data_IF_563584604402
#
_entry.id   IF_563584604402
#
_cell.length_a   1.000
_cell.length_b   1.000
_cell.length_c   1.000
_cell.angle_alpha   90.00
_cell.angle_beta   90.00
_cell.angle_gamma   90.00
#
_symmetry.space_group_name_H-M   'P 1'
#
loop_
_entity.id
_entity.type
_entity.pdbx_description
1 polymer ?
#
# COMPACT_ATOMS: atom_id res chain seq x y z
N UNK A 1 15.95 51.85 43.61
CA UNK A 1 14.83 51.86 43.37
C UNK A 1 15.72 51.33 42.24
N UNK A 2 15.71 49.53 41.68
CA UNK A 2 14.54 48.74 41.21
C UNK A 2 13.96 48.97 39.94
N UNK A 3 14.36 48.86 38.59
CA UNK A 3 14.87 47.35 37.71
C UNK A 3 15.36 46.87 36.52
N UNK A 4 16.05 46.44 36.46
CA UNK A 4 16.28 45.25 35.13
C UNK A 4 15.18 45.06 34.40
N UNK A 5 14.67 45.41 33.02
CA UNK A 5 13.65 43.92 32.62
C UNK A 5 14.29 44.29 31.04
N UNK A 6 15.18 43.29 30.65
CA UNK A 6 14.76 41.64 29.99
C UNK A 6 14.14 42.40 28.57
N UNK A 7 15.05 41.85 27.55
CA UNK A 7 14.76 42.01 26.15
C UNK A 7 14.40 40.20 26.24
N UNK A 8 12.82 40.38 25.96
CA UNK A 8 12.56 38.77 25.21
C UNK A 8 11.50 39.05 24.00
N UNK A 9 11.75 39.58 23.49
CA UNK A 9 10.45 39.96 21.81
C UNK A 9 10.52 38.23 21.78
N UNK A 10 9.50 37.39 22.17
CA UNK A 10 9.18 36.21 22.04
C UNK A 10 9.01 36.23 20.61
N UNK A 11 9.91 35.48 19.52
CA UNK A 11 9.44 34.76 18.58
C UNK A 11 8.52 33.66 18.73
N UNK A 12 7.10 33.80 18.30
CA UNK A 12 6.35 32.57 18.49
C UNK A 12 6.96 31.37 17.49
N UNK A 13 7.50 30.47 18.31
CA UNK A 13 7.47 29.14 17.92
C UNK A 13 7.28 28.58 16.53
N UNK A 14 8.32 28.53 15.54
CA UNK A 14 8.69 27.79 14.55
C UNK A 14 8.61 26.48 14.66
N UNK A 15 8.49 26.25 15.95
CA UNK A 15 8.57 24.87 16.58
C UNK A 15 7.08 24.04 16.56
N UNK A 16 6.05 24.95 16.17
CA UNK A 16 4.12 24.75 16.10
C UNK A 16 4.45 24.41 15.13
N UNK A 17 4.64 25.05 14.49
CA UNK A 17 4.20 24.42 12.46
C UNK A 17 4.43 23.16 12.46
N UNK A 18 5.69 22.34 12.74
CA UNK A 18 5.93 21.77 12.59
C UNK A 18 5.90 20.23 13.03
N UNK A 19 5.00 20.79 14.78
CA UNK A 19 4.44 19.54 15.75
C UNK A 19 3.12 19.43 15.32
N UNK A 20 2.56 20.21 14.54
CA UNK A 20 1.17 20.11 13.82
C UNK A 20 0.77 19.36 12.68
N UNK A 21 1.83 19.07 11.75
CA UNK A 21 2.13 17.93 10.69
C UNK A 21 2.47 16.20 11.37
N UNK A 22 3.01 16.28 12.64
CA UNK A 22 3.15 15.29 13.30
C UNK A 22 2.18 14.69 14.32
N UNK A 23 0.40 15.27 14.02
CA UNK A 23 -0.41 14.65 14.54
C UNK A 23 -0.57 13.37 13.88
N UNK A 24 0.25 12.31 14.27
CA UNK A 24 -0.41 10.77 14.15
C UNK A 24 -1.22 10.78 13.07
N UNK A 25 -0.45 11.03 11.79
CA UNK A 25 -1.22 10.03 10.93
C UNK A 25 -1.59 8.37 11.48
N UNK A 26 -3.13 8.53 11.52
CA UNK A 26 -3.57 7.06 11.83
C UNK A 26 -3.08 6.23 11.12
N UNK A 27 -2.16 5.53 10.93
CA UNK A 27 -1.48 4.28 10.26
C UNK A 27 -2.39 3.05 10.24
N UNK A 28 -3.65 3.13 9.02
CA UNK A 28 -4.51 2.55 8.35
C UNK A 28 -3.34 1.05 8.14
N UNK A 29 -2.45 1.53 7.46
CA UNK A 29 -1.62 0.33 7.08
C UNK A 29 -1.72 -0.81 7.52
N UNK A 30 -1.65 -1.04 8.41
CA UNK A 30 -1.46 -2.76 9.26
C UNK A 30 -2.74 -3.40 8.93
N UNK A 31 -3.55 -2.85 8.99
CA UNK A 31 -5.35 -2.99 9.22
C UNK A 31 -5.76 -3.35 7.58
N UNK A 32 -5.24 -2.48 7.02
CA UNK A 32 -5.44 -2.67 5.18
C UNK A 32 -4.71 -4.04 5.01
N UNK A 33 -3.34 -4.52 5.31
CA UNK A 33 -2.12 -5.49 5.06
C UNK A 33 -2.96 -6.68 5.89
N UNK A 34 -3.61 -6.82 6.86
CA UNK A 34 -4.12 -7.91 8.05
C UNK A 34 -5.33 -8.48 6.81
N UNK A 35 -6.28 -7.05 6.20
CA UNK A 35 -7.26 -7.61 5.48
C UNK A 35 -7.10 -8.01 4.09
N UNK A 36 -5.47 -7.76 3.61
CA UNK A 36 -5.17 -8.62 2.12
C UNK A 36 -4.44 -9.72 2.45
N UNK A 37 -4.10 -9.64 3.65
CA UNK A 37 -3.36 -11.04 3.96
C UNK A 37 -4.86 -12.27 4.52
N UNK A 38 -6.04 -11.59 4.95
CA UNK A 38 -6.96 -13.03 4.88
C UNK A 38 -7.75 -13.39 3.65
N UNK A 39 -7.98 -11.99 2.77
CA UNK A 39 -8.42 -12.01 1.02
C UNK A 39 -7.45 -13.04 0.81
N UNK A 40 -6.08 -13.18 0.74
CA UNK A 40 -5.39 -14.17 -0.13
C UNK A 40 -5.44 -15.47 0.42
N UNK A 41 -5.14 -15.65 1.92
CA UNK A 41 -6.37 -16.64 1.82
C UNK A 41 -7.46 -17.72 1.98
N UNK A 42 -8.40 -16.49 2.01
CA UNK A 42 -9.55 -17.07 1.29
C UNK A 42 -9.77 -17.39 0.09
N UNK A 43 -9.33 -16.25 -1.06
CA UNK A 43 -9.21 -16.37 -2.39
C UNK A 43 -7.97 -17.00 -3.25
N UNK A 44 -7.37 -17.79 -2.13
CA UNK A 44 -6.27 -18.75 -2.51
C UNK A 44 -5.40 -17.79 -3.84
N UNK A 45 -5.04 -16.31 -3.06
CA UNK A 45 -4.21 -15.84 -4.54
C UNK A 45 -2.07 -15.86 -3.60
N UNK A 46 -2.03 -16.44 -4.48
CA UNK A 46 -0.33 -16.65 -4.29
C UNK A 46 0.71 -15.64 -4.35
N UNK A 47 0.35 -14.40 -4.36
CA UNK A 47 1.09 -13.73 -4.92
C UNK A 47 0.91 -12.31 -4.68
N UNK A 48 -0.05 -11.87 -3.25
CA UNK A 48 -0.35 -11.04 -2.48
C UNK A 48 0.33 -9.90 -1.68
N UNK A 49 0.91 -8.94 -2.38
CA UNK A 49 2.02 -8.14 -1.53
C UNK A 49 1.47 -7.14 -0.55
N UNK A 50 2.71 -7.32 0.45
CA UNK A 50 2.05 -5.76 1.50
C UNK A 50 2.33 -4.78 0.73
N UNK A 51 1.36 -3.46 1.32
CA UNK A 51 1.56 -2.30 1.16
C UNK A 51 2.39 -1.64 1.71
N UNK A 52 3.45 -0.96 1.29
CA UNK A 52 4.33 -0.53 1.98
C UNK A 52 3.97 1.46 1.62
N UNK A 53 3.93 2.32 2.69
CA UNK A 53 4.29 4.01 2.21
C UNK A 53 5.43 4.24 1.33
N UNK A 54 5.24 5.17 0.32
CA UNK A 54 5.92 5.71 -0.84
C UNK A 54 5.74 6.62 -0.19
N UNK A 55 7.86 7.30 -0.35
CA UNK A 55 7.66 8.82 -0.45
C UNK A 55 7.39 9.29 -2.23
N UNK A 56 7.53 8.21 -2.79
CA UNK A 56 7.30 8.59 -4.55
C UNK A 56 6.14 9.06 -4.78
N UNK A 57 5.45 8.16 -4.51
CA UNK A 57 3.87 8.42 -4.43
C UNK A 57 3.35 9.94 -3.74
N UNK A 58 3.75 9.70 -2.31
CA UNK A 58 3.97 10.94 -1.97
C UNK A 58 3.99 11.99 -2.67
N UNK A 59 5.41 12.49 -3.02
CA UNK A 59 5.51 13.15 -3.71
C UNK A 59 4.58 13.77 -5.02
N UNK A 60 4.52 12.69 -5.75
CA UNK A 60 3.07 12.49 -6.79
C UNK A 60 1.89 12.86 -6.42
N UNK A 61 1.33 12.68 -5.42
CA UNK A 61 0.21 13.19 -5.00
C UNK A 61 0.12 14.35 -4.20
N UNK A 62 1.39 14.96 -3.74
CA UNK A 62 0.63 16.34 -2.75
C UNK A 62 0.50 17.23 -3.70
N UNK A 63 1.01 17.46 -4.79
CA UNK A 63 0.90 18.83 -5.82
C UNK A 63 -0.51 18.72 -6.25
N UNK A 64 -1.02 17.79 -6.67
CA UNK A 64 -2.19 17.07 -7.64
C UNK A 64 -3.51 17.34 -6.99
N UNK A 65 -4.42 18.12 -7.53
CA UNK A 65 -5.96 17.85 -6.92
C UNK A 65 -6.76 16.59 -7.66
N UNK A 66 -7.98 16.20 -6.95
CA UNK A 66 -7.99 15.11 -7.20
C UNK A 66 -8.71 15.13 -8.94
N UNK A 67 -8.91 16.31 -9.93
CA UNK A 67 -9.27 16.04 -11.13
C UNK A 67 -7.97 15.97 -12.06
N UNK A 68 -7.06 16.36 -11.11
CA UNK A 68 -5.77 16.01 -11.74
C UNK A 68 -5.33 14.49 -12.24
N UNK A 69 -5.38 13.97 -10.58
CA UNK A 69 -5.21 12.19 -10.61
C UNK A 69 -6.05 11.92 -11.27
N UNK A 70 -6.95 12.18 -11.95
CA UNK A 70 -8.29 11.00 -13.05
C UNK A 70 -7.61 11.79 -14.27
N UNK A 71 -7.11 12.55 -14.21
CA UNK A 71 -6.23 13.42 -16.08
C UNK A 71 -5.14 11.95 -16.04
N UNK A 72 -4.53 12.27 -14.81
CA UNK A 72 -2.85 11.57 -14.87
C UNK A 72 -3.51 9.80 -15.14
N UNK A 73 -4.19 9.66 -14.49
CA UNK A 73 -4.41 8.04 -14.28
C UNK A 73 -4.90 7.96 -15.95
N UNK A 74 -5.79 8.63 -16.35
CA UNK A 74 -6.52 8.25 -17.55
C UNK A 74 -5.38 8.35 -18.64
N UNK A 75 -3.85 8.83 -18.36
CA UNK A 75 -3.02 8.85 -19.58
C UNK A 75 -1.74 7.89 -19.18
N UNK A 76 -2.48 6.59 -18.84
CA UNK A 76 -1.73 5.39 -18.59
C UNK A 76 -0.80 5.66 -17.37
N UNK A 77 -0.33 6.17 -16.14
CA UNK A 77 -0.21 5.75 -14.96
C UNK A 77 0.08 4.81 -14.51
N UNK A 78 1.48 4.39 -14.18
CA UNK A 78 2.10 3.06 -13.07
C UNK A 78 1.37 3.18 -12.03
N UNK A 79 0.32 3.41 -11.65
CA UNK A 79 -0.40 3.60 -10.35
C UNK A 79 -1.59 3.70 -10.67
N UNK A 80 -3.00 3.59 -9.80
CA UNK A 80 -4.13 3.95 -9.68
C UNK A 80 -4.63 4.69 -8.15
N UNK A 81 -5.33 5.08 -7.76
CA UNK A 81 -5.97 5.89 -7.08
C UNK A 81 -7.29 5.03 -6.29
N UNK A 82 -7.75 5.46 -4.88
CA UNK A 82 -8.70 5.48 -4.21
C UNK A 82 -9.31 6.78 -3.43
N UNK A 83 -10.44 7.30 -3.30
CA UNK A 83 -10.53 7.52 -2.44
C UNK A 83 -12.02 7.17 -1.40
N UNK A 84 -11.83 7.37 -0.41
CA UNK A 84 -12.20 7.19 1.12
C UNK A 84 -12.87 7.74 2.14
N UNK A 85 -13.79 7.37 2.97
CA UNK A 85 -14.16 8.51 3.80
C UNK A 85 -13.13 9.25 4.85
N UNK A 86 -13.00 7.97 5.39
CA UNK A 86 -11.97 8.50 6.49
C UNK A 86 -10.69 7.40 7.05
N UNK A 87 -9.67 7.52 7.92
CA UNK A 87 -8.76 6.51 7.92
C UNK A 87 -9.69 5.39 8.68
N UNK A 88 -10.64 6.01 10.23
CA UNK A 88 -11.12 5.16 10.84
C UNK A 88 -12.31 4.38 10.16
N UNK A 89 -12.47 4.60 9.21
CA UNK A 89 -14.14 3.99 8.41
C UNK A 89 -13.27 3.30 7.47
N UNK A 90 -12.59 3.31 6.85
CA UNK A 90 -11.84 2.75 5.76
C UNK A 90 -11.92 1.04 5.84
N UNK A 91 -11.76 -0.04 7.27
CA UNK A 91 -11.67 -1.18 6.93
C UNK A 91 -13.35 -1.51 6.97
N UNK A 92 -14.45 -0.97 8.06
CA UNK A 92 -15.47 -1.57 7.77
C UNK A 92 -16.18 -1.02 6.52
N UNK A 93 -16.08 -0.13 5.45
CA UNK A 93 -16.47 0.64 4.48
C UNK A 93 -15.99 -0.58 3.35
N UNK A 94 -14.92 -1.04 3.46
CA UNK A 94 -13.89 -2.23 2.61
C UNK A 94 -14.41 -3.34 2.94
N UNK A 95 -14.57 -4.00 4.27
CA UNK A 95 -15.11 -5.61 4.47
C UNK A 95 -16.47 -5.63 3.75
N UNK A 96 -17.40 -4.03 3.92
CA UNK A 96 -18.91 -4.35 3.31
C UNK A 96 -18.78 -4.59 2.13
N UNK A 97 -18.29 -4.21 1.52
CA UNK A 97 -17.85 -3.62 -0.29
C UNK A 97 -17.57 -4.90 -1.04
N UNK A 98 -16.30 -5.74 -0.05
CA UNK A 98 -16.18 -7.17 -0.30
C UNK A 98 -17.37 -8.61 0.02
N UNK A 99 -17.97 -8.13 0.76
CA UNK A 99 -19.02 -8.89 1.12
C UNK A 99 -19.89 -8.54 -0.19
N UNK A 100 -20.76 -7.38 -0.22
CA UNK A 100 -21.60 -6.98 -1.65
C UNK A 100 -21.03 -7.38 -2.50
N UNK A 101 -19.61 -7.83 -2.63
CA UNK A 101 -19.00 -7.93 -4.17
C UNK A 101 -19.02 -9.82 -4.11
N UNK A 102 -18.98 -10.40 -2.96
CA UNK A 102 -18.25 -11.38 -3.09
C UNK A 102 -20.22 -12.05 -3.14
N UNK A 103 -21.25 -11.40 -3.12
CA UNK A 103 -22.52 -11.81 -3.28
C UNK A 103 -23.49 -11.84 -4.76
N UNK A 104 -22.32 -11.37 -5.22
CA UNK A 104 -23.06 -11.18 -6.89
C UNK A 104 -22.55 -12.75 -7.60
N UNK A 105 -23.22 -12.68 -8.83
CA UNK A 105 -22.53 -13.76 -9.76
C UNK A 105 -21.21 -13.49 -10.45
N UNK A 106 -20.29 -14.18 -11.14
CA UNK A 106 -19.38 -13.85 -11.44
C UNK A 106 -19.68 -12.79 -13.15
N UNK A 107 -20.58 -13.12 -13.72
CA UNK A 107 -20.84 -12.18 -14.92
C UNK A 107 -21.09 -10.15 -14.25
N UNK A 108 -22.05 -10.16 -12.77
CA UNK A 108 -22.22 -9.13 -12.52
C UNK A 108 -20.77 -8.81 -11.97
N UNK A 109 -19.88 -9.33 -11.29
CA UNK A 109 -18.49 -8.91 -10.51
C UNK A 109 -17.57 -8.61 -12.04
N UNK A 110 -18.08 -9.12 -13.10
CA UNK A 110 -16.69 -9.01 -14.53
C UNK A 110 -17.52 -7.76 -14.94
N UNK A 111 -19.11 -7.34 -14.91
CA UNK A 111 -19.76 -6.40 -15.54
C UNK A 111 -18.97 -4.79 -14.30
N UNK A 112 -19.13 -4.91 -13.14
CA UNK A 112 -18.88 -3.95 -12.53
C UNK A 112 -17.60 -3.93 -12.01
N UNK A 113 -16.28 -4.37 -12.16
CA UNK A 113 -14.98 -4.35 -12.81
C UNK A 113 -14.61 -3.31 -14.17
N UNK A 114 -15.12 -4.13 -15.54
CA UNK A 114 -15.35 -3.60 -16.93
C UNK A 114 -15.64 -2.25 -16.57
N UNK A 115 -16.70 -1.97 -16.43
CA UNK A 115 -17.64 -0.39 -16.32
C UNK A 115 -16.81 0.05 -15.89
N UNK A 116 -15.85 0.04 -15.08
CA UNK A 116 -14.61 0.94 -13.90
C UNK A 116 -13.37 0.76 -14.55
N UNK A 117 -12.98 0.04 -15.35
CA UNK A 117 -11.44 -0.14 -15.95
C UNK A 117 -10.52 1.03 -15.91
N UNK A 118 -11.31 2.37 -16.34
CA UNK A 118 -10.99 3.34 -16.52
C UNK A 118 -11.05 4.19 -15.58
N UNK A 119 -11.60 3.64 -14.52
CA UNK A 119 -11.59 4.70 -13.22
C UNK A 119 -11.32 4.18 -11.62
N UNK A 120 -11.32 4.21 -10.25
CA UNK A 120 -10.86 3.31 -9.52
C UNK A 120 -12.35 2.79 -9.16
N UNK A 121 -11.61 1.32 -8.74
CA UNK A 121 -12.58 0.71 -8.56
C UNK A 121 -12.86 0.64 -7.18
N UNK A 122 -13.22 1.62 -6.60
CA UNK A 122 -12.98 1.97 -5.42
C UNK A 122 -12.32 1.01 -3.96
N UNK A 123 -13.11 0.49 -3.35
CA UNK A 123 -12.36 -0.29 -2.10
C UNK A 123 -11.82 -1.74 -2.71
N UNK A 124 -12.38 -1.94 -3.60
CA UNK A 124 -11.62 -3.15 -4.39
C UNK A 124 -10.31 -3.34 -4.76
N UNK A 125 -9.80 -1.45 -4.92
CA UNK A 125 -8.49 -1.29 -5.19
C UNK A 125 -7.37 -1.86 -3.99
N UNK A 126 -8.28 -1.85 -2.83
CA UNK A 126 -7.08 -2.76 -1.44
C UNK A 126 -7.06 -4.11 -1.58
N UNK A 127 -7.59 -4.80 -2.72
CA UNK A 127 -7.20 -6.29 -3.16
C UNK A 127 -6.40 -6.63 -4.20
N UNK A 128 -5.62 -5.48 -4.61
CA UNK A 128 -4.77 -5.64 -6.06
C UNK A 128 -3.65 -6.34 -5.63
N UNK A 129 -3.39 -7.62 -5.91
CA UNK A 129 -2.23 -8.63 -5.22
C UNK A 129 -0.84 -7.82 -5.68
N UNK A 130 -0.73 -7.19 -6.31
CA UNK A 130 0.58 -6.45 -7.08
C UNK A 130 0.72 -5.56 -6.79
N UNK A 131 -0.05 -4.62 -6.52
CA UNK A 131 0.14 -3.35 -5.64
C UNK A 131 0.93 -3.22 -4.63
N UNK A 132 2.14 -2.52 -4.11
CA UNK A 132 3.05 -2.86 -2.97
C UNK A 132 3.40 -1.17 -2.33
N UNK A 133 3.02 -0.18 -3.24
CA UNK A 133 3.29 1.23 -2.67
C UNK A 133 1.49 1.67 -2.35
N UNK A 134 2.04 2.49 -1.44
CA UNK A 134 0.87 3.79 -1.14
C UNK A 134 1.17 4.64 -0.98
N UNK A 135 0.39 5.95 -1.14
CA UNK A 135 0.43 7.39 -0.71
C UNK A 135 -0.98 7.51 -0.30
N UNK A 136 -1.36 8.91 0.58
CA UNK A 136 -2.70 8.98 1.00
C UNK A 136 -2.40 10.63 1.54
N UNK A 137 -3.72 11.51 1.08
CA UNK A 137 -3.95 12.60 1.86
C UNK A 137 -5.06 12.79 2.02
N UNK A 138 -5.40 13.92 2.86
CA UNK A 138 -6.89 14.02 3.36
C UNK A 138 -7.19 15.56 1.62
N UNK A 139 -7.81 15.13 1.05
CA UNK A 139 -8.64 15.87 -0.20
C UNK A 139 -9.91 16.52 -0.01
N UNK A 140 -10.30 17.93 -0.05
CA UNK A 140 -11.81 18.17 -0.82
C UNK A 140 -11.89 17.24 -1.91
N UNK A 141 -13.03 17.32 -1.70
CA UNK A 141 -13.97 16.56 -3.24
C UNK A 141 -15.16 17.13 -2.90
N UNK A 142 -15.40 18.37 -3.85
CA UNK A 142 -16.85 18.98 -3.74
C UNK A 142 -17.22 19.33 -2.23
N UNK A 143 -16.83 20.05 -1.67
CA UNK A 143 -17.08 20.46 -0.41
C UNK A 143 -16.33 19.22 0.94
N UNK A 144 -16.72 18.12 0.41
CA UNK A 144 -16.43 17.10 1.34
C UNK A 144 -14.93 16.61 2.06
N UNK A 145 -14.27 16.39 2.83
CA UNK A 145 -13.04 15.80 3.00
C UNK A 145 -13.13 14.26 2.96
N UNK A 146 -12.29 13.38 2.15
CA UNK A 146 -11.67 12.34 1.58
C UNK A 146 -10.27 12.40 2.20
N UNK A 147 -10.08 10.91 2.19
CA UNK A 147 -8.60 10.02 1.64
C UNK A 147 -8.36 9.95 0.75
N UNK A 148 -7.70 10.48 -0.19
CA UNK A 148 -6.87 9.93 -1.62
C UNK A 148 -5.92 9.71 -1.16
N UNK A 149 -5.62 8.43 -2.11
CA UNK A 149 -4.73 7.64 -2.15
C UNK A 149 -4.23 7.29 -3.71
N UNK A 150 -3.14 7.58 -4.06
CA UNK A 150 -2.17 6.45 -4.74
C UNK A 150 -2.18 5.36 -4.62
N UNK A 151 -1.84 4.17 -5.05
CA UNK A 151 -1.04 3.06 -5.04
C UNK A 151 -0.88 2.24 -6.26
N UNK A 152 0.44 1.85 -5.95
CA UNK A 152 1.33 1.20 -6.87
C UNK A 152 2.09 0.11 -6.85
N UNK A 153 2.83 -0.60 -7.80
CA UNK A 153 3.21 0.21 -8.92
C UNK A 153 2.45 -0.51 -10.42
N UNK A 154 0.84 -0.91 -10.22
CA UNK A 154 0.28 -0.94 -11.21
C UNK A 154 -0.53 -0.09 -11.57
N UNK A 155 -0.60 0.38 -12.97
CA UNK A 155 -1.52 1.15 -13.36
C UNK A 155 -3.12 0.54 -14.07
N UNK A 156 -2.65 -0.61 -14.31
CA UNK A 156 -4.13 -1.86 -14.51
C UNK A 156 -4.86 -2.12 -12.87
N UNK A 157 -6.06 -2.84 -13.48
CA UNK A 157 -6.92 -3.07 -11.97
C UNK A 157 -6.70 -4.41 -13.12
N UNK A 158 -6.76 -5.38 -11.80
CA UNK A 158 -6.56 -6.91 -12.35
C UNK A 158 -7.54 -7.45 -11.38
N UNK A 159 -9.00 -8.32 -12.04
CA UNK A 159 -9.63 -8.82 -11.43
C UNK A 159 -9.28 -10.50 -10.79
N UNK A 160 -9.36 -10.43 -9.56
CA UNK A 160 -9.34 -11.60 -8.85
C UNK A 160 -10.58 -12.56 -9.14
N UNK A 161 -10.01 -13.23 -9.87
CA UNK A 161 -11.64 -13.87 -9.95
C UNK A 161 -11.25 -15.60 -10.23
N UNK A 162 -11.56 -16.57 -11.16
CA UNK A 162 -11.20 -17.94 -11.23
C UNK A 162 -10.37 -18.01 -12.76
N UNK A 163 -10.54 -17.03 -13.28
CA UNK A 163 -9.63 -16.96 -14.13
C UNK A 163 -8.35 -17.13 -13.93
N UNK A 164 -7.74 -16.25 -12.80
CA UNK A 164 -6.39 -15.81 -12.14
C UNK A 164 -5.89 -17.25 -11.68
N UNK A 165 -4.56 -17.29 -11.88
CA UNK A 165 -3.64 -18.89 -11.72
C UNK A 165 -4.15 -18.44 -9.86
N UNK A 166 -4.71 -20.01 -9.19
CA UNK A 166 -4.50 -20.03 -8.00
C UNK A 166 -3.58 -20.24 -7.34
N UNK A 167 -2.82 -20.37 -6.04
CA UNK A 167 -2.67 -21.23 -5.46
C UNK A 167 -2.49 -20.69 -3.78
N UNK A 168 -1.30 -21.65 -2.89
CA UNK A 168 -1.43 -21.57 -1.40
C UNK A 168 -0.70 -20.18 -1.09
N UNK A 169 -1.70 -18.79 -0.30
CA UNK A 169 -0.88 -17.85 -0.34
C UNK A 169 0.39 -17.86 -0.32
N UNK A 170 1.11 -16.42 -0.89
CA UNK A 170 2.44 -16.58 -0.24
C UNK A 170 3.73 -17.60 -1.17
N UNK A 171 2.92 -18.32 -2.46
CA UNK A 171 3.62 -19.07 -2.67
C UNK A 171 4.24 -18.43 -3.82
N UNK A 172 3.93 -17.75 -4.41
CA UNK A 172 4.32 -16.74 -5.81
C UNK A 172 5.19 -15.20 -5.71
N UNK A 173 5.59 -14.73 -4.06
CA UNK A 173 6.28 -13.87 -4.34
C UNK A 173 6.99 -13.30 -5.08
N UNK A 174 7.26 -11.80 -5.54
CA UNK A 174 8.11 -11.53 -6.23
C UNK A 174 9.28 -11.55 -5.44
N UNK A 175 10.45 -11.92 -6.63
CA UNK A 175 12.08 -11.72 -6.34
C UNK A 175 12.29 -10.19 -4.92
N UNK A 176 13.06 -10.44 -4.05
CA UNK A 176 13.29 -9.74 -2.99
C UNK A 176 11.89 -9.54 -1.73
N UNK A 177 10.74 -10.43 -2.14
CA UNK A 177 9.86 -10.77 -1.03
C UNK A 177 10.18 -12.04 -0.76
N UNK A 178 9.61 -12.05 0.38
CA UNK A 178 9.32 -13.72 1.08
C UNK A 178 8.04 -14.05 1.97
N UNK A 179 7.60 -15.12 1.89
CA UNK A 179 5.92 -15.33 2.49
C UNK A 179 6.36 -15.22 3.56
N UNK A 180 5.18 -13.91 4.47
CA UNK A 180 4.72 -13.92 5.96
C UNK A 180 3.32 -14.03 5.92
N UNK A 181 2.92 -15.47 6.49
CA UNK A 181 1.54 -15.98 6.96
C UNK A 181 1.14 -15.77 5.42
N UNK A 182 0.70 -16.05 3.97
CA UNK A 182 0.52 -15.68 3.24
C UNK A 182 -0.02 -14.23 2.46
N UNK A 183 1.00 -13.37 3.00
CA UNK A 183 1.38 -12.44 2.35
C UNK A 183 2.55 -11.76 2.07
N UNK A 184 3.32 -11.22 0.45
CA UNK A 184 4.22 -10.91 0.07
C UNK A 184 5.21 -10.14 1.14
N UNK A 185 5.87 -10.30 1.76
CA UNK A 185 7.02 -8.77 2.69
C UNK A 185 8.23 -9.09 1.84
N UNK A 186 8.62 -7.93 2.22
CA UNK A 186 10.12 -7.78 1.94
C UNK A 186 10.95 -8.39 2.66
N UNK A 187 12.18 -9.20 1.36
CA UNK A 187 12.94 -10.40 2.40
C UNK A 187 13.53 -9.44 3.01
N UNK A 188 14.13 -9.79 4.25
CA UNK A 188 14.96 -9.49 5.24
C UNK A 188 16.23 -9.86 4.54
N UNK A 189 17.22 -9.03 5.18
CA UNK A 189 18.83 -8.98 4.58
C UNK A 189 19.31 -10.60 5.26
N UNK A 190 19.34 -11.71 4.35
CA UNK A 190 20.25 -12.87 5.15
C UNK A 190 21.50 -11.88 5.66
N UNK A 191 22.10 -12.37 6.83
CA UNK A 191 23.04 -12.21 7.26
C UNK A 191 24.07 -13.62 7.29
N UNK A 192 25.01 -13.14 6.22
CA UNK A 192 25.76 -14.58 5.60
C UNK A 192 26.72 -14.51 7.26
N UNK A 193 26.87 -15.72 7.78
CA UNK A 193 27.97 -15.72 8.77
C UNK A 193 28.56 -17.16 7.86
N UNK A 194 29.90 -16.29 7.51
CA UNK A 194 30.87 -16.72 7.16
C UNK A 194 31.48 -17.55 8.10
N UNK A 195 31.34 -18.89 7.60
CA UNK A 195 32.17 -20.15 8.77
C UNK A 195 33.36 -20.32 7.46
N UNK A 196 35.03 -19.87 7.61
CA UNK A 196 35.92 -20.36 6.72
C UNK A 196 35.96 -21.53 6.92
N UNK A 197 35.49 -22.41 5.90
CA UNK A 197 35.75 -24.12 5.69
C UNK A 197 37.43 -24.26 5.39
N UNK A 198 37.87 -24.94 6.31
CA UNK A 198 39.12 -25.25 6.06
C UNK A 198 39.58 -26.84 5.39
N UNK A 199 40.01 -25.69 3.83
CA UNK A 199 40.24 -26.99 3.38
C UNK A 199 41.36 -27.65 3.33
N UNK A 200 40.89 -29.05 3.86
CA UNK A 200 42.25 -30.34 4.09
C UNK A 200 42.56 -30.79 2.60
N UNK A 201 43.53 -30.50 2.59
CA UNK A 201 44.07 -30.72 1.04
C UNK A 201 45.18 -32.21 1.64
N UNK A 202 45.25 -33.16 1.01
CA UNK A 202 45.24 -34.53 0.77
C UNK A 202 46.35 -34.63 -0.38
N UNK A 203 47.76 -35.22 -0.01
CA UNK A 203 48.66 -35.08 -1.11
C UNK A 203 48.01 -36.15 -1.53
N UNK A 204 48.80 -36.33 -3.03
CA UNK A 204 48.67 -38.22 -3.70
C UNK A 204 49.54 -38.46 -3.54
N UNK A 205 49.72 -39.51 -3.53
CA UNK A 205 50.76 -40.81 -3.50
C UNK A 205 50.71 -41.04 -5.34
N UNK A 206 52.36 -40.51 -5.70
CA UNK A 206 52.75 -41.19 -6.55
C UNK A 206 53.59 -42.38 -6.49
N UNK A 207 53.83 -43.32 -7.68
CA UNK A 207 53.74 -44.55 -7.64
C UNK A 207 55.96 -44.28 -8.05
#
# INVERSE_FOLDING_TARGET
>A
MNRLLCAFILLPNLISAALLTDKVTVNFLPDINKIRRQFAKDHSVPDMHEWTWSRDLEAILNPITVEKVREIYKAGADWRYVAVNSYETVNTEFETKLKEFAGKTEDEQKKLVDNRAFYSQQELEFVQPLQKFVACKPTDISGKIYVLCLVGPKGEFEFVNKERPTGEAGTKCDSGYENDDGLCVVAKPKTTTENPEKTTENPKKNE
#
